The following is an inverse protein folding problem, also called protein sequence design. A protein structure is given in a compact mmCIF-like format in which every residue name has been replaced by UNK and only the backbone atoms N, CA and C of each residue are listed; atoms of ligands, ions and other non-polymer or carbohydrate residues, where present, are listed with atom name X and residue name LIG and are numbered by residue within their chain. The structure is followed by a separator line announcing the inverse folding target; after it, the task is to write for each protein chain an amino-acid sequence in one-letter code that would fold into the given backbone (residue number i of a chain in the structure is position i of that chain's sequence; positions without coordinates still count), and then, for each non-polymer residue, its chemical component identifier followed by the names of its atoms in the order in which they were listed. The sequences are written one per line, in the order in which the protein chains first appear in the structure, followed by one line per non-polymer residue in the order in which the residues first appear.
data_IF_466931241762
#
_entry.id   IF_466931241762
#
_cell.length_a   1.000
_cell.length_b   1.000
_cell.length_c   1.000
_cell.angle_alpha   90.00
_cell.angle_beta   90.00
_cell.angle_gamma   90.00
#
_symmetry.space_group_name_H-M   'P 1'
#
loop_
_entity.id
_entity.type
_entity.pdbx_description
1 polymer ?
#
# COMPACT_ATOMS: atom_id res chain seq x y z
N UNK A 1 -22.49 -17.96 -29.82
CA UNK A 1 -22.84 -16.84 -30.02
C UNK A 1 -23.03 -16.72 -28.09
N UNK A 2 -23.92 -17.98 -27.67
CA UNK A 2 -23.97 -18.00 -26.20
C UNK A 2 -22.80 -18.26 -25.35
N UNK A 3 -22.00 -18.99 -25.90
CA UNK A 3 -20.41 -19.09 -25.11
C UNK A 3 -19.65 -17.95 -24.79
N UNK A 4 -19.75 -16.94 -25.69
CA UNK A 4 -19.28 -15.78 -26.15
C UNK A 4 -19.60 -15.11 -24.78
N UNK A 5 -21.45 -15.19 -24.71
CA UNK A 5 -21.28 -14.03 -23.39
C UNK A 5 -21.51 -14.85 -22.79
N UNK A 6 -21.88 -15.76 -21.85
CA UNK A 6 -21.70 -17.14 -20.91
C UNK A 6 -20.06 -16.48 -20.22
N UNK A 7 -18.89 -16.60 -20.90
CA UNK A 7 -17.86 -16.13 -21.24
C UNK A 7 -17.21 -14.56 -20.59
N UNK A 8 -17.76 -14.31 -21.07
CA UNK A 8 -17.88 -12.65 -20.70
C UNK A 8 -18.53 -12.25 -19.05
N UNK A 9 -19.66 -12.97 -18.52
CA UNK A 9 -20.31 -12.56 -17.63
C UNK A 9 -19.30 -13.52 -15.98
N UNK A 10 -19.05 -14.17 -16.94
CA UNK A 10 -17.64 -15.30 -15.83
C UNK A 10 -16.54 -14.14 -15.55
N UNK A 11 -15.94 -13.50 -16.59
CA UNK A 11 -14.98 -12.51 -16.08
C UNK A 11 -15.21 -11.11 -15.81
N UNK A 12 -16.50 -10.56 -16.24
CA UNK A 12 -16.84 -9.60 -15.59
C UNK A 12 -17.17 -10.05 -13.53
N UNK A 13 -17.11 -11.26 -13.51
CA UNK A 13 -17.25 -11.73 -12.26
C UNK A 13 -16.32 -11.79 -11.23
N UNK A 14 -15.27 -12.64 -12.07
CA UNK A 14 -13.85 -12.66 -11.88
C UNK A 14 -13.29 -11.34 -11.75
N UNK A 15 -12.93 -10.35 -12.79
CA UNK A 15 -12.93 -8.71 -12.58
C UNK A 15 -13.51 -8.31 -11.18
N UNK A 16 -14.74 -8.46 -10.92
CA UNK A 16 -14.98 -7.69 -9.64
C UNK A 16 -14.70 -8.55 -7.89
N UNK A 17 -14.43 -9.97 -8.50
CA UNK A 17 -13.68 -10.22 -7.69
C UNK A 17 -12.42 -10.04 -6.89
N UNK A 18 -11.45 -9.49 -8.10
CA UNK A 18 -10.05 -9.10 -7.81
C UNK A 18 -10.20 -7.72 -7.64
N UNK A 19 -11.21 -6.65 -7.77
CA UNK A 19 -11.35 -5.43 -7.59
C UNK A 19 -11.07 -5.22 -6.10
N UNK A 20 -12.73 -5.93 -5.56
CA UNK A 20 -12.89 -6.22 -4.07
C UNK A 20 -11.65 -7.08 -3.38
N UNK A 21 -10.99 -7.52 -3.69
CA UNK A 21 -9.37 -8.17 -3.26
C UNK A 21 -8.36 -6.89 -3.21
N UNK A 22 -7.93 -6.06 -4.00
CA UNK A 22 -7.21 -5.26 -4.48
C UNK A 22 -7.71 -4.15 -3.65
N UNK A 23 -9.33 -3.93 -3.01
CA UNK A 23 -9.26 -3.06 -2.53
C UNK A 23 -9.33 -3.22 -0.81
N UNK A 24 -9.63 -4.54 -0.60
CA UNK A 24 -8.84 -5.05 0.37
C UNK A 24 -7.40 -4.23 1.31
N UNK A 25 -6.71 -5.39 -0.02
CA UNK A 25 -5.19 -5.10 0.26
C UNK A 25 -4.93 -3.64 0.36
N UNK A 26 -5.40 -2.29 -0.17
CA UNK A 26 -4.99 -1.28 -0.76
C UNK A 26 -5.74 -0.75 1.34
N UNK A 27 -6.59 -0.71 1.46
CA UNK A 27 -6.92 -0.64 2.97
C UNK A 27 -6.19 -1.01 4.07
N UNK A 28 -5.57 -2.46 3.86
CA UNK A 28 -5.21 -3.08 4.95
C UNK A 28 -3.80 -2.16 5.16
N UNK A 29 -3.03 -1.95 3.45
CA UNK A 29 -1.88 -1.19 3.72
C UNK A 29 -1.70 -0.21 4.22
N UNK A 30 -3.00 0.74 3.97
CA UNK A 30 -3.23 1.96 4.45
C UNK A 30 -3.55 1.88 6.25
N UNK A 31 -4.35 1.47 6.65
CA UNK A 31 -4.30 0.68 8.18
C UNK A 31 -2.84 0.96 9.04
N UNK A 32 -1.89 0.27 8.16
CA UNK A 32 -0.83 -0.15 8.73
C UNK A 32 0.24 1.15 8.64
N UNK A 33 -0.05 1.45 7.43
CA UNK A 33 0.75 3.02 7.21
C UNK A 33 0.43 4.35 8.74
N UNK A 34 -0.97 4.37 8.85
CA UNK A 34 -1.89 4.68 9.96
C UNK A 34 -1.09 5.04 11.46
N UNK A 35 -0.79 3.75 11.63
CA UNK A 35 -0.24 2.73 12.68
C UNK A 35 1.60 3.40 12.64
N UNK A 36 2.04 4.02 11.50
CA UNK A 36 3.39 4.34 12.39
C UNK A 36 3.35 5.76 12.92
N UNK A 37 4.39 5.86 14.02
CA UNK A 37 4.64 6.81 15.04
C UNK A 37 5.12 8.23 14.00
N UNK A 38 5.52 7.85 12.86
CA UNK A 38 6.45 8.94 12.00
C UNK A 38 5.26 9.13 10.77
N UNK A 39 4.68 10.36 10.88
CA UNK A 39 4.06 11.09 9.85
C UNK A 39 4.59 11.23 8.60
N UNK A 40 6.31 11.60 8.57
CA UNK A 40 7.23 11.65 7.35
C UNK A 40 7.63 10.24 6.85
N UNK A 41 7.43 9.17 7.94
CA UNK A 41 7.31 7.51 6.86
C UNK A 41 6.04 7.30 6.37
N UNK A 42 4.58 7.72 6.80
CA UNK A 42 3.48 7.72 6.33
C UNK A 42 3.35 8.45 4.83
N UNK A 43 3.79 9.54 5.08
CA UNK A 43 4.01 10.42 3.92
C UNK A 43 4.73 10.37 2.99
N UNK A 44 5.70 9.79 2.86
CA UNK A 44 6.83 8.71 2.30
C UNK A 44 5.85 7.86 1.69
N UNK A 45 5.63 6.78 2.43
CA UNK A 45 4.95 5.23 1.88
C UNK A 45 3.40 6.06 0.65
N UNK A 46 3.09 7.12 1.51
CA UNK A 46 1.00 7.57 0.97
C UNK A 46 1.97 7.59 -0.70
N UNK A 47 2.55 8.94 -0.51
CA UNK A 47 3.22 9.65 -1.80
C UNK A 47 3.35 8.92 -2.96
N UNK A 48 4.47 7.74 -1.95
CA UNK A 48 5.08 6.66 -3.30
C UNK A 48 4.39 6.01 -3.81
N UNK A 49 3.46 4.74 -3.10
CA UNK A 49 3.00 3.62 -3.40
C UNK A 49 1.54 3.84 -3.87
N UNK A 50 0.81 5.09 -3.38
CA UNK A 50 -0.74 5.46 -3.59
C UNK A 50 -1.18 6.67 -4.37
N UNK A 51 -0.15 7.68 -4.17
CA UNK A 51 -0.10 8.47 -4.92
C UNK A 51 0.43 8.73 -6.13
N UNK A 52 1.41 7.90 -6.46
CA UNK A 52 2.48 7.30 -8.06
C UNK A 52 2.89 8.56 -7.74
N UNK A 53 3.53 9.57 -7.04
CA UNK A 53 4.41 10.49 -7.01
C UNK A 53 6.26 9.66 -7.31
N UNK A 54 6.84 10.53 -8.46
CA UNK A 54 7.99 10.58 -8.52
C UNK A 54 8.76 11.28 -7.31
N UNK A 55 9.90 10.43 -7.22
CA UNK A 55 10.91 10.84 -6.33
C UNK A 55 11.19 12.44 -5.96
N UNK A 56 11.32 13.39 -7.53
CA UNK A 56 11.28 14.56 -7.16
C UNK A 56 10.15 15.38 -6.69
N UNK A 57 8.99 15.09 -7.17
CA UNK A 57 7.87 15.38 -6.41
C UNK A 57 7.42 15.13 -4.82
N UNK A 58 7.91 14.03 -4.49
CA UNK A 58 8.26 13.24 -3.15
C UNK A 58 8.53 14.11 -2.12
N UNK A 59 10.55 14.29 -2.80
CA UNK A 59 10.80 15.24 -2.22
C UNK A 59 10.78 16.79 -1.86
N UNK A 60 10.09 17.41 -3.02
CA UNK A 60 9.19 18.70 -3.14
C UNK A 60 8.06 18.46 -1.74
N UNK A 61 7.19 17.87 -2.21
CA UNK A 61 6.08 17.67 -0.56
C UNK A 61 6.82 17.50 0.49
N UNK A 62 8.19 17.02 0.45
CA UNK A 62 8.01 16.47 2.30
C UNK A 62 9.26 17.63 2.93
N UNK A 63 9.83 18.36 1.88
CA UNK A 63 10.75 19.70 1.98
C UNK A 63 12.24 18.96 2.58
N UNK A 64 12.23 18.00 2.77
CA UNK A 64 13.84 17.24 2.65
C UNK A 64 14.84 17.03 1.67
N UNK A 65 15.85 17.03 1.61
CA UNK A 65 16.84 16.65 0.73
C UNK A 65 17.08 15.22 0.54
N UNK A 66 17.21 15.35 -1.26
CA UNK A 66 16.77 13.89 -1.61
C UNK A 66 17.83 12.66 -0.95
N UNK A 67 18.74 12.96 -0.10
CA UNK A 67 19.69 11.90 -0.08
C UNK A 67 18.68 11.50 1.33
N UNK A 68 18.06 12.17 2.17
CA UNK A 68 17.47 11.76 3.49
C UNK A 68 16.23 10.81 3.34
N UNK A 69 15.40 11.69 2.25
CA UNK A 69 14.27 11.21 1.93
C UNK A 69 14.27 9.38 1.45
N UNK A 70 15.04 9.39 0.58
CA UNK A 70 15.55 7.78 0.42
C UNK A 70 15.79 6.86 1.44
N UNK A 71 16.85 7.58 2.41
CA UNK A 71 17.16 7.17 3.99
C UNK A 71 15.89 6.90 4.93
N UNK A 72 15.03 8.02 4.48
CA UNK A 72 13.77 7.46 5.26
C UNK A 72 13.32 6.80 4.78
N UNK A 73 12.76 6.52 3.50
CA UNK A 73 11.86 5.91 2.65
C UNK A 73 12.20 4.01 3.06
N UNK A 74 13.40 4.02 3.14
CA UNK A 74 14.23 2.86 3.52
C UNK A 74 13.99 2.42 5.08
N UNK A 75 13.82 3.51 5.99
CA UNK A 75 13.52 3.33 6.91
C UNK A 75 11.72 2.95 7.32
N UNK A 76 10.88 3.46 6.48
CA UNK A 76 9.37 3.40 6.21
C UNK A 76 9.26 2.05 6.55
N UNK A 77 9.63 1.60 5.21
CA UNK A 77 9.47 0.20 5.02
C UNK A 77 9.70 -0.48 5.73
N UNK A 78 10.87 -0.88 6.64
CA UNK A 78 11.19 -1.58 7.73
C UNK A 78 10.05 -1.31 8.52
N UNK A 79 9.39 -0.04 9.22
CA UNK A 79 8.64 -0.02 10.46
C UNK A 79 7.31 -0.38 9.75
N UNK A 80 7.03 -0.54 8.33
CA UNK A 80 6.11 -1.41 8.00
C UNK A 80 5.83 -2.74 8.23
N UNK A 81 7.15 -3.07 7.61
CA UNK A 81 7.45 -4.91 7.88
C UNK A 81 7.14 -4.97 9.24
N UNK A 82 7.95 -4.37 10.26
CA UNK A 82 7.47 -4.74 12.11
C UNK A 82 6.13 -4.73 12.03
N UNK A 83 5.47 -3.91 11.88
CA UNK A 83 3.79 -3.98 11.79
C UNK A 83 3.06 -4.85 11.67
N UNK A 84 3.32 -5.33 10.25
CA UNK A 84 2.77 -6.22 9.52
C UNK A 84 3.14 -7.65 10.46
N UNK A 85 5.01 -7.94 10.89
CA UNK A 85 5.08 -8.76 11.77
C UNK A 85 4.15 -8.97 12.71
N UNK A 86 4.02 -8.16 13.42
CA UNK A 86 3.35 -7.84 14.98
C UNK A 86 2.23 -8.47 14.69
N UNK A 87 1.07 -8.05 13.79
CA UNK A 87 -0.17 -8.25 13.90
C UNK A 87 -0.21 -9.77 13.19
N UNK A 88 0.60 -10.34 12.29
CA UNK A 88 0.93 -11.79 12.42
C UNK A 88 0.89 -12.61 13.54
N UNK A 89 1.57 -11.93 14.15
CA UNK A 89 1.62 -12.65 15.40
C UNK A 89 0.73 -12.41 16.35
N UNK A 90 0.31 -11.46 16.23
CA UNK A 90 -1.14 -11.48 17.11
C UNK A 90 -2.39 -12.35 16.98
N UNK A 91 -2.65 -12.50 15.72
CA UNK A 91 -3.42 -13.47 15.12
C UNK A 91 -3.17 -15.07 15.75
N UNK A 92 -1.87 -15.20 15.58
CA UNK A 92 -1.53 -16.69 15.78
C UNK A 92 -1.34 -17.05 16.98
N UNK A 93 -1.82 -16.18 18.06
CA UNK A 93 -1.22 -16.19 19.86
C UNK A 93 -2.81 -16.15 20.17
N UNK A 94 -4.23 -15.88 19.37
CA UNK A 94 -5.20 -16.08 19.52
C UNK A 94 -6.16 -17.13 19.15
#
# INVERSE_FOLDING_TARGET
MADALDKALDLEEEIKTDEIKLNAMKVEALDIIGEMPSTVHQQILIGRYFEHLSWDKLIAKVLYERRYVYKMHGRALCSFEKIVHDRKKTLKDT
#
